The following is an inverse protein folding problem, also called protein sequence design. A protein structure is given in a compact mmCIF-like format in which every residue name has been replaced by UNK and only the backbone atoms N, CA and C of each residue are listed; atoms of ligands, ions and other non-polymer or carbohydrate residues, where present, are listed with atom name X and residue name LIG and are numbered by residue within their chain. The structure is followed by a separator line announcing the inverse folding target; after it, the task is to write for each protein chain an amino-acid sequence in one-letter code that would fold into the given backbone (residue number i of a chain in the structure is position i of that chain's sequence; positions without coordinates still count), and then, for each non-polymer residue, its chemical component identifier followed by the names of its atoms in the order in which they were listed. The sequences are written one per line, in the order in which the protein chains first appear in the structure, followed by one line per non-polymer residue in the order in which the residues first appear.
data_IF_307802662689
#
_entry.id   IF_307802662689
#
_cell.length_a   1.000
_cell.length_b   1.000
_cell.length_c   1.000
_cell.angle_alpha   90.00
_cell.angle_beta   90.00
_cell.angle_gamma   90.00
#
_symmetry.space_group_name_H-M   'P 1'
#
loop_
_entity.id
_entity.type
_entity.pdbx_description
1 polymer ?
#
# COMPACT_ATOMS: atom_id res chain seq x y z
N UNK A 1 47.52 3.25 25.80
CA UNK A 1 46.29 4.36 25.01
C UNK A 1 46.52 3.93 23.64
N UNK A 2 45.19 4.09 23.01
CA UNK A 2 43.88 4.33 22.64
C UNK A 2 43.30 2.85 22.52
N UNK A 3 42.23 2.57 23.06
CA UNK A 3 41.27 1.67 22.13
C UNK A 3 40.10 2.60 21.70
N UNK A 4 40.94 2.28 20.47
CA UNK A 4 39.43 2.78 19.60
C UNK A 4 38.30 1.93 19.06
N UNK A 5 37.38 1.50 19.97
CA UNK A 5 36.38 0.48 19.60
C UNK A 5 35.23 1.26 19.33
N UNK A 6 34.45 0.41 18.37
CA UNK A 6 33.66 1.44 16.68
C UNK A 6 32.35 2.15 17.20
N UNK A 7 32.20 3.56 17.17
CA UNK A 7 31.21 4.32 16.33
C UNK A 7 30.49 3.39 15.24
N UNK A 8 30.29 2.26 15.02
CA UNK A 8 29.52 2.40 13.74
C UNK A 8 28.73 0.28 13.98
N UNK A 9 27.41 1.02 15.13
CA UNK A 9 26.99 -0.01 15.53
C UNK A 9 25.76 0.59 16.02
N UNK A 10 25.00 1.27 15.69
CA UNK A 10 23.98 1.83 15.80
C UNK A 10 22.68 2.29 14.30
N UNK A 11 22.88 1.91 13.38
CA UNK A 11 22.55 1.78 12.20
C UNK A 11 21.32 0.04 12.07
N UNK A 12 21.46 -0.69 12.82
CA UNK A 12 21.26 -1.60 12.40
C UNK A 12 19.40 -2.28 13.32
N UNK A 13 19.08 -1.59 13.60
CA UNK A 13 17.32 -1.82 14.37
C UNK A 13 16.45 -1.12 14.50
N UNK A 14 16.69 -0.54 13.04
CA UNK A 14 15.45 0.66 12.62
C UNK A 14 14.47 -0.43 11.81
N UNK A 15 14.59 -2.10 12.14
CA UNK A 15 13.99 -2.60 11.36
C UNK A 15 12.42 -3.03 11.94
N UNK A 16 11.33 -2.88 11.41
CA UNK A 16 10.26 -3.28 12.02
C UNK A 16 9.32 -2.49 13.37
N UNK A 17 9.76 -1.40 13.50
CA UNK A 17 8.92 -0.97 14.13
C UNK A 17 7.46 -0.23 12.96
N UNK A 18 6.24 -0.78 13.48
CA UNK A 18 5.03 -0.54 13.22
C UNK A 18 4.47 0.72 13.28
N UNK A 19 4.37 1.67 12.04
CA UNK A 19 3.93 2.98 12.96
C UNK A 19 2.55 2.80 13.30
N UNK A 20 1.84 1.90 13.00
CA UNK A 20 0.44 1.65 13.16
C UNK A 20 -0.04 1.35 14.62
N UNK A 21 1.39 0.63 15.27
CA UNK A 21 1.17 -0.01 16.33
C UNK A 21 0.46 1.50 17.71
N UNK A 22 1.28 2.15 17.15
CA UNK A 22 1.16 3.44 18.75
C UNK A 22 -0.12 4.34 18.33
N UNK A 23 -0.64 3.81 16.96
CA UNK A 23 -1.28 5.02 16.40
C UNK A 23 -2.69 4.93 17.32
N UNK A 24 -3.96 5.90 17.76
CA UNK A 24 -4.63 6.05 18.79
C UNK A 24 -5.81 5.54 17.20
N UNK A 25 -7.19 5.18 17.47
CA UNK A 25 -8.36 4.93 16.75
C UNK A 25 -9.09 5.81 15.86
N UNK A 26 -8.96 7.19 16.57
CA UNK A 26 -8.92 8.58 15.98
C UNK A 26 -8.18 8.76 14.80
N UNK A 27 -6.56 8.76 15.17
CA UNK A 27 -5.83 9.00 14.11
C UNK A 27 -5.63 7.71 13.07
N UNK A 28 -6.19 6.89 13.38
CA UNK A 28 -6.44 5.73 11.62
C UNK A 28 -7.80 6.29 11.05
N UNK A 29 -8.40 6.54 11.99
CA UNK A 29 -9.93 6.89 11.25
C UNK A 29 -9.20 8.72 10.16
N UNK A 30 -8.35 9.05 10.45
CA UNK A 30 -7.73 9.97 9.79
C UNK A 30 -7.03 9.72 8.55
N UNK A 31 -6.52 8.37 8.40
CA UNK A 31 -5.65 8.14 6.99
C UNK A 31 -6.70 7.74 5.84
N UNK A 32 -5.92 8.23 4.55
CA UNK A 32 -6.43 8.63 3.76
C UNK A 32 -6.40 6.59 3.10
N UNK A 33 -7.32 6.46 2.20
CA UNK A 33 -7.41 5.22 1.68
C UNK A 33 -6.62 4.11 1.28
N UNK A 34 -5.57 5.50 0.74
CA UNK A 34 -4.13 5.02 0.55
C UNK A 34 -3.00 4.62 1.46
N UNK A 35 -3.42 5.35 2.18
CA UNK A 35 -2.21 5.15 3.29
C UNK A 35 -3.01 4.17 4.03
N UNK A 36 -4.17 3.52 4.48
CA UNK A 36 -5.04 2.58 5.09
C UNK A 36 -4.30 1.23 4.22
N UNK A 37 -4.54 1.29 3.13
CA UNK A 37 -4.07 -0.27 2.45
C UNK A 37 -2.21 0.08 2.14
N UNK A 38 -1.55 0.89 2.59
CA UNK A 38 -0.25 0.63 1.84
C UNK A 38 0.43 0.20 3.50
N UNK A 39 -0.14 0.45 4.45
CA UNK A 39 0.05 0.05 6.24
C UNK A 39 -0.27 -1.31 6.08
N UNK A 40 -1.50 -1.55 5.60
CA UNK A 40 -1.94 -3.20 5.79
C UNK A 40 -0.61 -3.90 4.84
N UNK A 41 -0.61 -3.32 4.02
CA UNK A 41 0.45 -4.37 3.25
C UNK A 41 1.99 -4.11 3.47
N UNK A 42 2.75 -3.25 4.24
CA UNK A 42 3.92 -3.05 4.44
C UNK A 42 4.42 -3.19 5.67
N UNK A 43 3.35 -3.81 6.85
CA UNK A 43 3.37 -4.00 8.31
C UNK A 43 3.13 -5.56 8.60
N UNK A 44 3.35 -5.96 9.69
CA UNK A 44 2.78 -6.64 10.59
C UNK A 44 1.44 -6.39 10.81
N UNK A 45 0.50 -7.34 10.35
CA UNK A 45 -1.18 -7.24 10.72
C UNK A 45 -1.22 -6.34 12.27
N UNK A 46 -1.83 -5.14 11.98
CA UNK A 46 -2.72 -4.06 13.06
C UNK A 46 -3.79 -4.14 13.00
N UNK A 47 -4.76 -4.55 13.86
CA UNK A 47 -6.34 -4.99 13.91
C UNK A 47 -7.01 -3.51 13.78
N UNK A 48 -6.37 -2.20 14.34
CA UNK A 48 -7.01 -1.14 13.96
C UNK A 48 -7.04 -0.61 12.80
N UNK A 49 -5.90 -0.89 11.31
CA UNK A 49 -5.73 -0.83 10.08
C UNK A 49 -6.63 -1.28 9.44
N UNK A 50 -7.10 -2.59 9.88
CA UNK A 50 -7.79 -3.52 9.14
C UNK A 50 -9.69 -3.57 9.32
N UNK A 51 -9.92 -3.14 10.66
CA UNK A 51 -10.95 -2.90 11.19
C UNK A 51 -11.06 -1.25 10.21
N UNK A 52 -10.40 -0.57 10.48
CA UNK A 52 -10.61 0.55 9.38
C UNK A 52 -10.97 0.40 7.59
N UNK A 53 -10.28 -0.46 6.86
CA UNK A 53 -10.01 -1.08 5.77
C UNK A 53 -11.61 -1.49 5.36
N UNK A 54 -11.93 -2.80 6.46
CA UNK A 54 -13.27 -3.07 6.63
C UNK A 54 -14.84 -2.48 7.04
N UNK A 55 -14.45 -1.16 7.58
CA UNK A 55 -15.52 -0.57 7.79
C UNK A 55 -15.81 0.51 6.89
N UNK A 56 -14.80 0.87 5.74
CA UNK A 56 -14.44 1.42 4.45
C UNK A 56 -14.88 0.50 3.37
N UNK A 57 -15.18 -1.02 3.75
CA UNK A 57 -15.27 -1.86 2.37
C UNK A 57 -14.19 -1.42 1.04
N UNK A 58 -13.00 -1.30 1.78
CA UNK A 58 -12.15 -0.98 0.85
C UNK A 58 -11.33 -2.16 0.16
N UNK A 59 -10.85 -2.66 -0.60
CA UNK A 59 -10.08 -3.65 -1.59
C UNK A 59 -8.96 -2.59 -1.82
N UNK A 60 -7.67 -3.44 -1.10
CA UNK A 60 -6.45 -2.94 -1.52
C UNK A 60 -5.95 -3.14 -2.76
N UNK A 61 -6.90 -3.34 -3.65
CA UNK A 61 -6.10 -3.48 -5.05
C UNK A 61 -5.58 -2.32 -5.62
N UNK A 62 -4.46 -2.11 -6.31
CA UNK A 62 -4.09 -0.80 -7.44
C UNK A 62 -5.03 -0.32 -7.92
N UNK A 63 -6.23 -1.57 -9.33
CA UNK A 63 -7.08 -0.88 -9.61
C UNK A 63 -8.21 -0.33 -8.65
N UNK A 64 -8.59 -1.31 -7.42
CA UNK A 64 -9.90 -0.34 -7.00
C UNK A 64 -9.52 1.52 -6.49
N UNK A 65 -8.02 1.37 -5.81
CA UNK A 65 -7.86 2.99 -5.04
C UNK A 65 -7.59 3.61 -6.45
N UNK A 66 -7.35 3.19 -8.20
CA UNK A 66 -6.90 3.78 -9.01
C UNK A 66 -8.49 4.23 -8.93
N UNK A 67 -9.22 4.00 -9.30
CA UNK A 67 -10.63 4.10 -9.73
C UNK A 67 -11.42 5.12 -8.52
N UNK A 68 -11.18 4.42 -7.10
CA UNK A 68 -11.92 5.45 -6.19
C UNK A 68 -11.00 6.87 -6.14
N UNK A 69 -9.74 6.97 -6.81
CA UNK A 69 -9.25 8.00 -6.98
C UNK A 69 -10.02 8.90 -7.87
N UNK A 70 -10.33 8.54 -8.94
CA UNK A 70 -10.82 9.05 -9.94
C UNK A 70 -12.25 9.43 -10.03
N UNK A 71 -12.68 9.45 -8.06
CA UNK A 71 -14.39 9.50 -7.83
C UNK A 71 -15.21 8.82 -8.34
N UNK A 72 -14.64 7.57 -8.95
CA UNK A 72 -15.90 6.52 -9.28
C UNK A 72 -16.28 5.67 -8.02
N UNK A 73 -18.06 5.80 -7.66
CA UNK A 73 -18.28 4.90 -6.33
C UNK A 73 -18.28 3.57 -6.57
N UNK A 74 -17.86 2.99 -5.65
CA UNK A 74 -17.57 1.26 -5.65
C UNK A 74 -18.91 0.93 -5.66
N UNK A 75 -19.08 -0.83 -5.98
CA UNK A 75 -20.36 -1.21 -6.20
C UNK A 75 -21.11 -0.89 -7.42
N UNK A 76 -20.30 0.24 -8.66
CA UNK A 76 -21.47 0.64 -9.59
C UNK A 76 -21.00 -0.04 -11.17
N UNK A 77 -21.86 0.02 -12.28
CA UNK A 77 -21.38 -0.39 -13.43
C UNK A 77 -20.30 0.56 -14.17
N UNK A 78 -19.92 1.84 -13.34
CA UNK A 78 -19.35 2.44 -13.86
C UNK A 78 -17.56 2.27 -13.16
N UNK A 79 -17.83 2.25 -11.77
CA UNK A 79 -16.46 1.29 -11.27
C UNK A 79 -16.11 0.40 -11.53
N UNK A 80 -17.12 -0.96 -12.14
CA UNK A 80 -16.48 -2.20 -12.83
C UNK A 80 -15.81 -1.85 -13.85
N UNK A 81 -16.23 -1.12 -15.02
CA UNK A 81 -15.82 -0.39 -16.27
C UNK A 81 -14.33 -0.03 -15.64
N UNK A 82 -14.21 1.03 -14.53
CA UNK A 82 -12.98 1.79 -14.40
C UNK A 82 -12.19 0.36 -14.24
N UNK A 83 -12.06 -0.25 -13.11
CA UNK A 83 -11.55 -1.92 -12.68
C UNK A 83 -10.90 -2.47 -13.88
N UNK A 84 -12.13 -2.51 -15.01
CA UNK A 84 -11.70 -3.79 -16.12
C UNK A 84 -10.61 -2.61 -16.97
N UNK A 85 -10.85 -1.66 -16.89
CA UNK A 85 -10.10 -0.92 -17.63
C UNK A 85 -8.19 -0.74 -17.14
N UNK A 86 -8.08 -0.90 -16.14
CA UNK A 86 -7.44 -0.37 -15.51
C UNK A 86 -6.54 -1.62 -15.36
N UNK A 87 -6.88 -3.04 -15.02
CA UNK A 87 -6.77 -4.45 -15.30
C UNK A 87 -6.29 -4.90 -16.29
N UNK A 88 -6.53 -3.84 -17.32
CA UNK A 88 -6.13 -4.60 -19.13
C UNK A 88 -5.03 -3.38 -19.67
N UNK A 89 -5.05 -2.49 -18.98
CA UNK A 89 -3.18 -1.57 -19.02
C UNK A 89 -2.78 -2.09 -18.46
N UNK A 90 -2.73 -2.48 -17.15
CA UNK A 90 -1.80 -2.95 -16.11
C UNK A 90 -1.24 -4.66 -17.17
N UNK A 91 -1.74 -5.04 -17.65
CA UNK A 91 -1.37 -6.58 -18.14
C UNK A 91 -0.78 -5.66 -19.70
N UNK A 92 -1.26 -5.07 -20.57
CA UNK A 92 -0.71 -4.24 -21.99
C UNK A 92 1.13 -3.92 -21.40
N UNK A 93 0.88 -2.63 -20.25
CA UNK A 93 1.97 -2.31 -20.16
C UNK A 93 2.94 -3.39 -19.74
N UNK A 94 2.55 -5.04 -18.82
CA UNK A 94 3.51 -5.86 -18.23
C UNK A 94 4.02 -6.62 -19.77
N UNK A 95 3.28 -7.13 -20.50
CA UNK A 95 3.70 -7.62 -22.18
C UNK A 95 4.50 -6.49 -22.96
N UNK A 96 4.28 -5.63 -22.97
CA UNK A 96 5.31 -4.85 -23.54
C UNK A 96 6.69 -4.64 -22.96
N UNK A 97 6.81 -4.39 -21.63
CA UNK A 97 7.68 -4.55 -20.39
C UNK A 97 8.65 -6.21 -21.03
N UNK A 98 8.28 -6.72 -21.40
CA UNK A 98 8.50 -7.97 -21.15
C UNK A 98 8.90 -8.42 -22.76
N UNK A 99 8.45 -7.64 -23.31
CA UNK A 99 9.02 -7.88 -24.93
C UNK A 99 9.93 -6.63 -24.93
N UNK A 100 10.64 -5.62 -24.39
CA UNK A 100 11.48 -4.56 -24.28
C UNK A 100 12.40 -5.29 -23.69
N UNK A 101 12.51 -5.97 -22.41
CA UNK A 101 13.50 -7.23 -21.79
C UNK A 101 14.22 -8.52 -22.17
N UNK A 102 12.88 -8.85 -23.65
CA UNK A 102 13.47 -9.66 -24.14
C UNK A 102 14.16 -9.73 -25.42
N UNK A 103 14.20 -8.71 -25.97
CA UNK A 103 14.97 -7.97 -27.40
C UNK A 103 16.20 -7.36 -26.56
N UNK A 104 16.58 -7.40 -25.77
CA UNK A 104 17.87 -7.02 -25.13
C UNK A 104 19.04 -8.07 -24.84
#
# INVERSE_FOLDING_TARGET
MKKFVPFLLLILVSACASPAKDMTAEQVSHLSDEQLCDMSKSYAFEAKIEVEIGKRDLQCTDEYLACKRQGYKPRTPDFENCQNYQSMMGSASKLLGNAVRNSR
#
